data_IF_784609219900
#
_entry.id   IF_784609219900
#
_cell.length_a   1.000
_cell.length_b   1.000
_cell.length_c   1.000
_cell.angle_alpha   90.00
_cell.angle_beta   90.00
_cell.angle_gamma   90.00
#
_symmetry.space_group_name_H-M   'P 1'
#
loop_
_entity.id
_entity.type
_entity.pdbx_description
1 polymer ?
#
# COMPACT_ATOMS: atom_id res chain seq x y z
N UNK A 1 59.64 -43.79 38.29
CA UNK A 1 58.66 -42.45 38.21
C UNK A 1 58.69 -40.88 37.65
N UNK A 2 58.14 -40.88 36.31
CA UNK A 2 59.07 -39.92 35.71
C UNK A 2 57.88 -38.58 35.96
N UNK A 3 58.25 -37.60 36.53
CA UNK A 3 57.09 -36.34 37.21
C UNK A 3 56.88 -35.26 35.48
N UNK A 4 55.99 -35.77 34.89
CA UNK A 4 55.84 -34.56 33.63
C UNK A 4 55.09 -33.42 34.03
N UNK A 5 56.29 -32.33 34.96
CA UNK A 5 55.58 -31.25 34.96
C UNK A 5 55.06 -30.27 32.94
N UNK A 6 53.44 -30.70 33.46
CA UNK A 6 52.43 -29.84 32.95
C UNK A 6 53.23 -28.29 32.33
N UNK A 7 53.77 -28.35 31.67
CA UNK A 7 53.54 -26.54 31.51
C UNK A 7 52.54 -25.59 30.33
N UNK A 8 51.54 -25.39 31.44
CA UNK A 8 50.50 -24.70 31.08
C UNK A 8 50.67 -23.66 29.56
N UNK A 9 49.86 -24.06 28.84
CA UNK A 9 49.91 -22.99 27.72
C UNK A 9 50.95 -21.88 28.13
N UNK A 10 51.91 -21.34 27.70
CA UNK A 10 51.77 -20.01 27.35
C UNK A 10 51.25 -18.75 27.39
N UNK A 11 51.25 -17.44 27.79
CA UNK A 11 50.09 -16.44 27.26
C UNK A 11 50.45 -15.80 25.98
N UNK A 12 51.84 -16.36 25.39
CA UNK A 12 52.13 -15.64 24.35
C UNK A 12 50.92 -16.15 22.96
N UNK A 13 50.73 -18.12 23.75
CA UNK A 13 50.27 -18.00 22.08
C UNK A 13 48.27 -17.96 22.42
N UNK A 14 48.30 -17.97 23.35
CA UNK A 14 46.69 -17.34 23.71
C UNK A 14 46.46 -15.89 22.90
N UNK A 15 47.56 -15.21 22.88
CA UNK A 15 46.93 -13.33 22.41
C UNK A 15 46.78 -13.90 20.91
N UNK A 16 47.99 -14.57 20.49
CA UNK A 16 48.22 -14.73 18.84
C UNK A 16 46.65 -15.54 18.30
N UNK A 17 46.34 -16.21 19.27
CA UNK A 17 45.22 -17.17 18.61
C UNK A 17 43.89 -15.83 18.50
N UNK A 18 43.63 -15.33 19.59
CA UNK A 18 42.97 -13.93 20.03
C UNK A 18 43.11 -13.17 18.78
N UNK A 19 44.40 -12.49 18.37
CA UNK A 19 44.47 -11.59 17.28
C UNK A 19 44.21 -12.66 15.92
N UNK A 20 44.74 -13.27 15.85
CA UNK A 20 44.00 -14.17 14.42
C UNK A 20 42.67 -14.35 14.47
N UNK A 21 41.71 -14.62 15.59
CA UNK A 21 40.70 -15.15 15.43
C UNK A 21 39.81 -13.71 15.03
N UNK A 22 40.18 -12.54 15.79
CA UNK A 22 39.95 -10.65 15.68
C UNK A 22 39.83 -10.66 14.29
N UNK A 23 40.91 -10.66 13.71
CA UNK A 23 41.63 -10.77 12.44
C UNK A 23 40.80 -11.21 11.33
N UNK A 24 40.65 -12.40 11.53
CA UNK A 24 39.41 -13.47 10.63
C UNK A 24 38.10 -12.79 10.65
N UNK A 25 37.72 -12.43 11.93
CA UNK A 25 35.98 -12.19 11.60
C UNK A 25 36.42 -10.89 11.25
N UNK A 26 37.05 -9.88 11.32
CA UNK A 26 37.10 -8.23 11.03
C UNK A 26 37.06 -8.79 9.09
N UNK A 27 37.81 -9.71 8.55
CA UNK A 27 37.93 -10.21 7.25
C UNK A 27 36.63 -10.65 6.67
N UNK A 28 35.77 -11.11 7.29
CA UNK A 28 34.31 -12.27 7.10
C UNK A 28 33.77 -10.96 7.28
N UNK A 29 33.51 -9.80 8.41
CA UNK A 29 32.28 -8.57 8.37
C UNK A 29 32.53 -7.92 6.91
N UNK A 30 34.29 -7.38 6.69
CA UNK A 30 34.24 -6.60 5.69
C UNK A 30 34.07 -7.05 4.17
N UNK A 31 34.32 -8.60 4.30
CA UNK A 31 33.90 -9.76 2.64
C UNK A 31 32.73 -9.42 2.78
N UNK A 32 31.62 -9.72 3.63
CA UNK A 32 30.09 -9.59 3.40
C UNK A 32 30.02 -7.99 2.91
N UNK A 33 30.54 -6.87 3.34
CA UNK A 33 29.81 -5.78 3.39
C UNK A 33 30.20 -5.57 1.80
N UNK A 34 31.46 -6.00 1.31
CA UNK A 34 31.61 -5.46 -0.06
C UNK A 34 30.46 -5.87 -1.22
N UNK A 35 30.24 -7.53 -1.08
CA UNK A 35 29.39 -7.96 -1.99
C UNK A 35 27.92 -7.20 -1.99
N UNK A 36 27.57 -6.75 -0.40
CA UNK A 36 26.33 -5.87 -0.11
C UNK A 36 26.75 -4.29 -1.26
N UNK A 37 27.04 -4.26 -0.77
CA UNK A 37 27.42 -2.30 -1.44
C UNK A 37 27.68 -2.40 -3.24
N UNK A 38 28.02 -3.52 -3.79
CA UNK A 38 27.51 -3.68 -5.35
C UNK A 38 26.87 -3.76 -5.40
N UNK A 39 25.72 -4.94 -4.73
CA UNK A 39 24.24 -5.27 -5.00
C UNK A 39 23.60 -3.83 -4.74
N UNK A 40 23.63 -3.50 -3.79
CA UNK A 40 23.00 -1.94 -3.23
C UNK A 40 23.21 -0.67 -4.64
N UNK A 41 24.28 -0.69 -5.26
CA UNK A 41 25.10 0.19 -5.85
C UNK A 41 24.35 -0.28 -7.80
N UNK A 42 24.60 -1.98 -7.64
CA UNK A 42 23.48 -2.04 -9.11
C UNK A 42 21.92 -1.27 -8.84
N UNK A 43 20.95 -2.33 -7.90
CA UNK A 43 19.76 -1.71 -7.62
C UNK A 43 19.44 -0.26 -7.88
N UNK A 44 20.43 0.50 -6.79
CA UNK A 44 20.27 1.70 -7.23
C UNK A 44 20.59 2.59 -8.88
N UNK A 45 21.37 2.46 -9.29
CA UNK A 45 21.45 2.55 -10.57
C UNK A 45 20.38 1.87 -11.84
N UNK A 46 19.46 0.76 -11.37
CA UNK A 46 18.58 0.32 -11.86
C UNK A 46 17.49 1.27 -12.16
N UNK A 47 17.20 1.79 -10.70
CA UNK A 47 16.31 2.66 -10.43
C UNK A 47 16.36 3.91 -9.78
N UNK A 48 17.36 4.66 -10.77
CA UNK A 48 17.88 5.79 -10.98
C UNK A 48 18.08 6.43 -9.54
N UNK A 49 18.07 6.05 -8.79
CA UNK A 49 18.82 6.21 -7.44
C UNK A 49 20.15 6.17 -6.94
N UNK A 50 19.90 6.61 -5.74
CA UNK A 50 21.18 6.54 -4.47
C UNK A 50 21.69 5.99 -4.00
N UNK A 51 22.67 5.25 -3.60
CA UNK A 51 22.64 4.64 -1.98
C UNK A 51 23.66 5.66 -1.05
N UNK A 52 22.88 5.59 0.32
CA UNK A 52 23.19 6.51 1.62
C UNK A 52 23.79 5.94 2.23
N UNK A 53 24.93 5.95 2.92
CA UNK A 53 25.63 5.10 3.60
C UNK A 53 25.62 6.11 4.89
N UNK A 54 24.95 5.36 6.10
CA UNK A 54 24.43 6.26 6.97
C UNK A 54 25.17 5.95 7.95
N UNK A 55 26.68 5.44 7.71
CA UNK A 55 27.87 4.61 8.79
C UNK A 55 27.33 3.13 9.04
N UNK A 56 28.73 2.73 9.91
CA UNK A 56 28.75 1.64 10.63
C UNK A 56 27.68 1.21 10.86
N UNK A 57 26.70 1.80 12.07
CA UNK A 57 25.79 1.67 12.91
C UNK A 57 24.55 1.05 12.28
N UNK A 58 24.22 1.90 11.08
CA UNK A 58 22.72 2.26 10.25
C UNK A 58 23.06 1.34 9.26
N UNK A 59 21.94 0.08 8.25
CA UNK A 59 21.94 -0.19 7.63
C UNK A 59 22.17 0.82 5.97
N UNK A 60 22.58 0.18 5.19
CA UNK A 60 22.83 1.06 4.11
C UNK A 60 21.15 1.40 2.92
N UNK A 61 20.87 2.40 2.44
CA UNK A 61 19.56 2.90 1.95
C UNK A 61 19.49 3.17 0.76
N UNK A 62 18.34 2.65 -0.03
CA UNK A 62 18.70 3.21 -1.47
C UNK A 62 17.38 4.46 -1.54
N UNK A 63 18.13 5.81 -1.62
CA UNK A 63 16.90 6.30 -2.35
C UNK A 63 16.35 7.37 -3.63
N UNK A 64 15.33 7.11 -3.95
CA UNK A 64 15.04 6.75 -5.46
C UNK A 64 13.83 7.63 -5.43
N UNK A 65 12.96 7.62 -6.74
CA UNK A 65 11.35 8.31 -7.00
C UNK A 65 10.90 7.53 -7.32
N UNK A 66 9.62 7.18 -7.35
CA UNK A 66 8.62 6.45 -7.60
C UNK A 66 7.13 7.37 -8.08
N UNK A 67 6.76 7.37 -9.34
CA UNK A 67 5.97 8.92 -9.87
C UNK A 67 5.88 9.81 -8.79
N UNK A 68 7.52 10.39 -9.26
CA UNK A 68 7.64 11.91 -8.97
C UNK A 68 7.96 11.75 -7.07
N UNK A 69 7.72 10.72 -6.22
CA UNK A 69 7.54 10.83 -4.88
C UNK A 69 8.98 10.53 -4.44
N UNK A 70 9.76 10.77 -3.08
CA UNK A 70 10.52 10.01 -2.67
C UNK A 70 9.80 8.94 -2.26
N UNK A 71 11.12 7.76 -2.26
CA UNK A 71 11.00 6.36 -2.13
C UNK A 71 12.37 6.30 -1.69
N UNK A 72 12.53 5.32 -0.47
CA UNK A 72 13.55 4.63 0.65
C UNK A 72 13.43 3.17 0.00
N UNK A 73 14.34 1.95 -0.04
CA UNK A 73 14.46 0.58 0.07
C UNK A 73 15.24 0.84 1.00
N UNK A 74 14.97 0.64 2.41
CA UNK A 74 15.76 0.16 3.81
C UNK A 74 15.69 -1.06 4.01
N UNK A 75 16.18 -1.44 5.41
CA UNK A 75 16.48 -3.31 5.31
C UNK A 75 17.06 -3.05 7.00
N UNK A 76 16.49 -4.22 7.63
CA UNK A 76 16.49 -4.63 8.78
C UNK A 76 16.78 -5.85 9.19
N UNK A 77 18.66 -6.11 9.55
CA UNK A 77 19.31 -7.34 9.75
C UNK A 77 18.41 -8.10 10.88
N UNK A 78 17.21 -7.35 11.41
CA UNK A 78 16.85 -8.34 12.55
C UNK A 78 17.73 -8.31 13.93
N UNK A 79 17.14 -8.89 15.20
CA UNK A 79 17.24 -8.75 16.08
C UNK A 79 16.90 -10.12 17.09
N UNK A 80 17.35 -10.31 17.79
CA UNK A 80 16.61 -11.46 19.05
C UNK A 80 15.26 -10.97 18.72
N UNK A 81 14.81 -9.89 19.25
CA UNK A 81 13.34 -9.91 19.15
C UNK A 81 12.71 -9.32 18.02
N UNK A 82 13.33 -9.06 17.01
CA UNK A 82 12.57 -8.36 15.72
C UNK A 82 13.33 -9.22 14.31
N UNK A 83 12.24 -9.98 13.77
CA UNK A 83 12.37 -10.74 12.52
C UNK A 83 13.06 -8.82 11.94
N UNK A 84 14.28 -9.93 10.76
CA UNK A 84 14.56 -8.88 9.46
C UNK A 84 13.76 -8.71 8.76
N UNK A 85 13.99 -7.51 8.05
CA UNK A 85 12.98 -7.17 7.07
C UNK A 85 13.55 -5.98 5.81
N UNK A 86 13.39 -5.97 4.91
CA UNK A 86 13.57 -5.47 3.65
C UNK A 86 11.88 -4.52 3.26
N UNK A 87 12.28 -3.56 3.19
CA UNK A 87 11.06 -2.41 2.93
C UNK A 87 11.15 -1.33 1.84
N UNK A 88 10.28 -1.05 1.18
CA UNK A 88 10.41 0.46 0.11
C UNK A 88 9.08 1.05 1.08
N UNK A 89 9.48 2.43 1.45
CA UNK A 89 8.60 3.80 1.63
C UNK A 89 8.53 4.54 0.76
N UNK A 90 7.56 5.03 0.75
CA UNK A 90 6.61 5.92 -0.66
C UNK A 90 6.03 7.09 0.35
N UNK A 91 6.83 8.35 0.11
CA UNK A 91 6.09 9.72 0.27
C UNK A 91 4.94 9.93 -0.14
N UNK A 92 3.47 10.17 0.24
CA UNK A 92 2.25 10.15 -0.32
C UNK A 92 1.99 11.68 -0.28
N UNK A 93 2.96 12.39 0.98
CA UNK A 93 2.31 13.33 1.01
C UNK A 93 0.69 14.10 1.16
N UNK A 94 0.25 13.25 2.23
CA UNK A 94 -1.35 13.41 2.36
C UNK A 94 -2.20 12.78 1.62
N UNK A 95 -2.28 12.74 0.56
CA UNK A 95 -3.10 12.42 -0.47
C UNK A 95 -3.75 11.05 -0.77
N UNK A 96 -3.26 9.87 0.61
CA UNK A 96 -4.26 9.09 0.52
C UNK A 96 -5.34 9.23 1.43
N UNK A 97 -6.75 8.87 0.83
CA UNK A 97 -7.97 9.45 1.48
C UNK A 97 -8.01 8.79 2.95
N UNK A 98 -7.29 8.31 3.42
CA UNK A 98 -7.31 6.91 4.46
C UNK A 98 -6.10 5.94 5.09
N UNK A 99 -6.44 4.85 5.92
CA UNK A 99 -5.98 3.67 5.59
C UNK A 99 -5.86 3.21 5.02
N UNK A 100 -5.04 2.05 4.40
CA UNK A 100 -5.56 0.45 3.97
C UNK A 100 -4.38 -0.01 4.19
N UNK A 101 -4.12 -1.57 4.84
CA UNK A 101 -3.91 -2.63 5.35
C UNK A 101 -3.74 -4.05 4.01
N UNK A 102 -2.73 -4.83 3.76
CA UNK A 102 -3.54 -6.18 2.88
C UNK A 102 -1.96 -6.84 3.53
N UNK A 103 -2.63 -8.03 3.88
CA UNK A 103 -2.07 -8.84 4.79
C UNK A 103 -1.91 -10.35 4.20
N UNK A 104 -0.79 -11.17 4.60
CA UNK A 104 -1.29 -12.54 4.18
C UNK A 104 -1.77 -13.17 5.57
N UNK A 105 -2.86 -14.14 4.97
CA UNK A 105 -3.45 -14.83 6.08
C UNK A 105 -2.70 -15.62 6.50
N UNK A 106 -2.78 -15.61 8.51
CA UNK A 106 -1.87 -16.52 9.39
C UNK A 106 -1.41 -15.49 9.99
N UNK A 107 -1.33 -14.13 9.65
CA UNK A 107 -0.64 -13.33 10.73
C UNK A 107 -1.83 -12.34 11.59
N UNK A 108 -3.27 -12.56 10.68
CA UNK A 108 -4.52 -11.80 11.45
C UNK A 108 -4.64 -11.91 12.72
N UNK A 109 -4.71 -12.95 13.07
CA UNK A 109 -5.50 -13.61 14.65
C UNK A 109 -5.22 -12.07 15.50
N UNK A 110 -3.76 -12.35 15.86
CA UNK A 110 -3.58 -10.72 16.96
C UNK A 110 -3.95 -9.37 16.04
N UNK A 111 -4.05 -9.06 15.36
CA UNK A 111 -4.48 -7.69 14.35
C UNK A 111 -6.05 -7.36 14.84
N UNK A 112 -6.88 -8.39 14.01
CA UNK A 112 -7.99 -8.70 14.89
C UNK A 112 -8.89 -8.15 15.81
N UNK A 113 -8.21 -8.57 16.49
CA UNK A 113 -8.37 -7.65 18.12
C UNK A 113 -8.50 -6.46 18.25
N UNK A 114 -7.44 -5.75 17.72
CA UNK A 114 -6.81 -4.24 18.12
C UNK A 114 -7.78 -3.38 17.25
N UNK A 115 -8.40 -3.44 16.32
CA UNK A 115 -9.02 -2.72 15.16
C UNK A 115 -10.86 -2.76 14.99
N UNK A 116 -11.04 -3.82 15.38
CA UNK A 116 -12.77 -3.74 15.37
C UNK A 116 -13.57 -3.58 14.26
N UNK A 117 -12.80 -3.72 13.03
CA UNK A 117 -12.85 -3.28 11.47
C UNK A 117 -13.28 -4.98 11.18
N UNK A 118 -14.12 -4.81 10.15
CA UNK A 118 -14.35 -6.58 9.51
C UNK A 118 -13.26 -6.46 8.84
N UNK A 119 -13.05 -7.93 7.72
CA UNK A 119 -12.14 -8.31 7.01
C UNK A 119 -13.15 -7.79 5.75
N UNK A 120 -12.86 -7.23 4.35
CA UNK A 120 -13.24 -6.46 3.42
C UNK A 120 -12.88 -7.84 2.27
N UNK A 121 -14.40 -8.40 2.01
CA UNK A 121 -14.17 -9.20 0.45
C UNK A 121 -13.95 -8.60 -0.49
N UNK A 122 -12.71 -8.45 -0.81
CA UNK A 122 -12.58 -7.71 -2.28
C UNK A 122 -13.34 -8.49 -4.02
N UNK A 123 -13.49 -9.66 -3.50
CA UNK A 123 -14.61 -10.25 -4.44
C UNK A 123 -13.79 -11.21 -5.39
N UNK A 124 -12.44 -11.52 -4.75
CA UNK A 124 -11.30 -13.22 -5.39
C UNK A 124 -11.19 -13.70 -4.29
N UNK A 125 -12.00 -15.09 -4.24
CA UNK A 125 -12.12 -15.87 -3.39
C UNK A 125 -11.03 -16.16 -3.32
N UNK A 126 -9.89 -16.70 -3.78
CA UNK A 126 -8.86 -16.94 -4.00
C UNK A 126 -7.72 -16.09 -3.24
N UNK A 127 -8.18 -15.00 -3.19
CA UNK A 127 -7.15 -13.82 -2.57
C UNK A 127 -7.56 -13.28 -0.95
N UNK A 128 -9.23 -13.12 -0.89
CA UNK A 128 -9.79 -13.69 0.20
C UNK A 128 -9.29 -14.44 1.04
N UNK A 129 -9.25 -15.33 0.49
CA UNK A 129 -8.73 -16.60 1.54
C UNK A 129 -7.46 -16.36 2.00
N UNK A 130 -6.32 -15.93 1.13
CA UNK A 130 -4.79 -15.93 1.43
C UNK A 130 -4.24 -14.51 1.79
N UNK A 131 -5.44 -13.91 2.06
CA UNK A 131 -5.16 -12.72 2.72
C UNK A 131 -6.38 -11.77 3.12
N UNK A 132 -6.29 -10.74 4.04
CA UNK A 132 -6.86 -9.85 5.17
C UNK A 132 -6.81 -8.58 4.53
N UNK A 133 -7.64 -7.74 4.01
CA UNK A 133 -7.76 -6.72 3.83
C UNK A 133 -8.63 -6.11 4.33
N UNK A 134 -7.59 -4.94 5.00
CA UNK A 134 -8.35 -3.55 6.22
C UNK A 134 -8.36 -2.13 5.46
N UNK A 135 -9.13 -1.36 5.41
CA UNK A 135 -9.31 -0.25 5.47
C UNK A 135 -10.34 0.86 5.95
N UNK A 136 -9.52 2.25 6.46
CA UNK A 136 -10.37 3.45 6.67
C UNK A 136 -10.48 4.58 6.21
N UNK A 137 -11.75 5.22 5.63
CA UNK A 137 -12.74 4.22 5.42
C UNK A 137 -12.91 3.05 4.46
N UNK A 138 -13.54 1.93 4.25
CA UNK A 138 -14.04 0.66 4.00
C UNK A 138 -14.39 1.08 1.86
N UNK A 139 -14.53 1.98 1.85
CA UNK A 139 -14.40 2.75 0.61
C UNK A 139 -13.35 3.01 -0.27
N UNK A 140 -12.34 3.64 0.64
CA UNK A 140 -10.61 3.32 0.02
C UNK A 140 -10.45 1.94 -0.27
N UNK A 141 -10.87 0.82 0.12
CA UNK A 141 -10.40 -0.72 -0.33
C UNK A 141 -11.41 -0.79 -1.80
N UNK A 142 -12.32 -0.41 -1.39
CA UNK A 142 -13.53 -1.09 -2.51
C UNK A 142 -13.00 0.41 -3.97
N UNK A 143 -11.84 1.16 -3.67
CA UNK A 143 -11.92 2.15 -4.49
C UNK A 143 -10.58 1.55 -5.31
N UNK A 144 -8.96 1.10 -4.24
CA UNK A 144 -8.14 0.14 -4.66
C UNK A 144 -8.28 -1.04 -5.08
N UNK A 145 -9.55 -1.85 -4.75
CA UNK A 145 -9.95 -3.05 -5.60
C UNK A 145 -10.71 -2.97 -6.70
N UNK A 146 -11.41 -1.54 -7.44
CA UNK A 146 -12.15 -1.80 -8.08
C UNK A 146 -12.21 -3.09 -9.42
N UNK A 147 -13.52 -3.72 -9.63
CA UNK A 147 -13.33 -4.80 -10.57
C UNK A 147 -12.65 -4.44 -11.44
N UNK A 148 -12.33 -3.20 -12.41
CA UNK A 148 -12.14 -3.16 -13.58
C UNK A 148 -10.39 -3.34 -13.48
N UNK A 149 -9.66 -3.69 -12.36
CA UNK A 149 -8.26 -3.38 -12.11
C UNK A 149 -8.10 -4.76 -10.87
N UNK A 150 -8.84 -4.74 -10.03
CA UNK A 150 -9.12 -6.29 -9.21
C UNK A 150 -7.68 -7.29 -9.21
N UNK A 151 -7.08 -7.72 -11.28
CA UNK A 151 -6.92 -8.04 -11.29
C UNK A 151 -5.03 -7.86 -11.36
N UNK A 152 -5.46 -6.82 -11.39
CA UNK A 152 -3.76 -6.30 -11.56
C UNK A 152 -3.22 -6.35 -10.15
N UNK A 153 -4.46 -5.61 -9.33
CA UNK A 153 -3.65 -5.31 -7.98
C UNK A 153 -3.75 -6.48 -7.23
N UNK A 154 -4.43 -7.60 -7.32
CA UNK A 154 -3.78 -9.10 -6.89
C UNK A 154 -2.58 -9.80 -7.27
N UNK A 155 -2.78 -9.29 -8.61
CA UNK A 155 -1.04 -9.80 -8.78
C UNK A 155 -0.15 -9.50 -8.48
N UNK A 156 -0.24 -7.89 -8.48
CA UNK A 156 1.35 -7.04 -7.60
C UNK A 156 1.51 -7.91 -6.30
N UNK A 157 0.52 -7.57 -5.45
CA UNK A 157 0.43 -8.13 -3.93
C UNK A 157 0.50 -9.75 -4.05
N UNK A 158 0.30 -10.71 -5.00
CA UNK A 158 0.61 -12.35 -5.08
C UNK A 158 2.31 -11.83 -5.69
N UNK A 159 2.60 -11.02 -6.17
CA UNK A 159 3.97 -11.24 -7.14
C UNK A 159 5.21 -11.52 -5.93
N UNK A 160 4.72 -10.99 -4.60
CA UNK A 160 5.57 -10.77 -3.42
C UNK A 160 5.53 -12.05 -2.54
N UNK A 161 4.65 -13.18 -2.89
CA UNK A 161 4.20 -14.12 -2.23
C UNK A 161 5.35 -14.99 -1.65
N UNK A 162 6.52 -15.62 -2.69
CA UNK A 162 7.95 -16.02 -2.37
C UNK A 162 8.88 -15.34 -1.98
N UNK A 163 8.83 -13.73 -1.22
CA UNK A 163 8.97 -12.82 -0.48
C UNK A 163 9.06 -13.30 1.16
N UNK A 164 8.51 -14.05 1.67
CA UNK A 164 8.26 -14.62 2.65
C UNK A 164 7.16 -12.99 3.80
N UNK A 165 5.75 -13.41 3.82
CA UNK A 165 5.03 -12.71 4.53
C UNK A 165 5.40 -11.11 4.04
N UNK A 166 4.61 -10.81 3.17
CA UNK A 166 4.61 -9.10 2.47
C UNK A 166 3.43 -8.95 3.25
N UNK A 167 3.49 -7.58 3.12
CA UNK A 167 2.46 -6.65 3.98
C UNK A 167 2.44 -5.18 2.99
N UNK A 168 1.41 -4.54 2.60
CA UNK A 168 1.20 -3.18 2.45
C UNK A 168 0.29 -2.48 3.12
N UNK A 169 1.45 -1.44 3.33
CA UNK A 169 0.40 -0.96 4.46
C UNK A 169 0.47 0.72 3.82
N UNK A 170 -0.62 1.91 4.01
CA UNK A 170 -1.29 2.58 3.30
C UNK A 170 -1.53 3.86 4.60
N UNK A 171 -0.75 4.68 4.35
CA UNK A 171 -1.57 5.96 5.40
C UNK A 171 -1.34 7.40 4.51
N UNK A 172 -2.45 8.07 5.35
CA UNK A 172 -2.11 9.57 4.39
C UNK A 172 -0.99 10.38 4.20
N UNK A 173 0.35 10.18 5.19
CA UNK A 173 1.73 10.57 4.26
C UNK A 173 2.74 9.59 3.66
N UNK A 174 2.10 7.95 4.00
CA UNK A 174 3.10 6.71 3.35
C UNK A 174 2.48 5.73 2.48
N UNK A 175 3.10 5.40 1.64
CA UNK A 175 3.26 3.91 1.17
C UNK A 175 3.96 3.20 1.65
N UNK A 176 3.72 1.70 2.69
CA UNK A 176 4.82 0.77 3.01
C UNK A 176 4.33 -0.28 2.22
N UNK A 177 5.55 -1.22 1.57
CA UNK A 177 5.36 -2.15 1.44
C UNK A 177 6.93 -3.29 1.93
N UNK A 178 6.64 -4.14 2.44
CA UNK A 178 7.46 -4.92 3.48
C UNK A 178 7.50 -6.66 3.31
N UNK A 179 8.70 -6.85 3.62
CA UNK A 179 8.25 -8.69 3.52
C UNK A 179 9.74 -8.32 4.78
N UNK A 180 9.14 -9.87 5.29
CA UNK A 180 10.21 -10.26 6.51
C UNK A 180 11.25 -11.10 6.46
N UNK A 181 12.03 -10.68 5.55
CA UNK A 181 13.50 -11.15 5.36
C UNK A 181 14.22 -10.29 4.75
N UNK A 182 15.65 -10.18 5.17
CA UNK A 182 16.47 -9.76 4.40
C UNK A 182 16.82 -9.84 3.16
N UNK A 183 15.98 -9.09 2.03
CA UNK A 183 17.20 -9.51 0.60
C UNK A 183 18.53 -9.15 0.32
N UNK A 184 18.96 -10.37 -0.50
CA UNK A 184 20.36 -10.38 -0.50
C UNK A 184 20.67 -10.43 -2.27
N UNK A 185 19.57 -10.30 -3.18
CA UNK A 185 19.51 -10.59 -4.52
C UNK A 185 18.67 -9.38 -5.01
N UNK A 186 19.61 -9.16 -5.98
CA UNK A 186 18.97 -8.06 -6.70
C UNK A 186 17.33 -8.65 -7.84
N UNK A 187 17.31 -9.73 -8.15
CA UNK A 187 15.68 -9.62 -8.45
C UNK A 187 14.80 -9.65 -7.48
N UNK A 188 14.48 -10.14 -6.14
CA UNK A 188 13.91 -9.62 -5.25
C UNK A 188 13.60 -8.33 -4.42
N UNK A 189 15.01 -8.08 -4.36
CA UNK A 189 14.96 -6.33 -4.59
C UNK A 189 13.92 -5.39 -5.51
N UNK A 190 14.02 -5.56 -6.45
CA UNK A 190 13.62 -5.54 -7.78
C UNK A 190 12.48 -5.14 -7.60
N UNK A 191 11.81 -6.66 -7.48
CA UNK A 191 10.49 -6.75 -7.24
C UNK A 191 9.66 -6.14 -6.38
N UNK A 192 10.32 -5.86 -5.42
CA UNK A 192 9.79 -5.11 -3.61
C UNK A 192 9.24 -3.63 -4.38
N UNK A 193 10.64 -3.36 -4.87
CA UNK A 193 10.18 -2.13 -5.49
C UNK A 193 9.41 -1.52 -6.73
N UNK A 194 8.89 -2.92 -7.63
CA UNK A 194 8.21 -2.90 -8.83
C UNK A 194 6.72 -3.05 -7.99
N UNK A 195 6.66 -4.19 -6.96
CA UNK A 195 5.00 -3.86 -6.56
C UNK A 195 4.85 -2.29 -5.76
N UNK A 196 5.82 -2.42 -5.02
CA UNK A 196 5.59 -0.70 -4.37
C UNK A 196 5.22 0.46 -5.81
N UNK A 197 5.83 0.49 -6.71
CA UNK A 197 5.62 1.38 -7.99
C UNK A 197 4.82 1.30 -8.51
N UNK A 198 3.80 0.00 -8.65
CA UNK A 198 2.63 -0.51 -9.06
C UNK A 198 1.52 0.60 -8.24
N UNK A 199 1.45 -0.46 -6.85
CA UNK A 199 0.75 -0.19 -5.34
C UNK A 199 0.31 1.57 -5.62
N UNK A 200 1.45 2.21 -5.89
CA UNK A 200 1.37 3.49 -5.89
C UNK A 200 0.36 3.92 -6.72
N UNK A 201 0.51 3.51 -7.78
CA UNK A 201 -0.53 3.42 -8.89
C UNK A 201 -1.83 3.89 -8.29
N UNK A 202 -2.41 2.44 -8.10
CA UNK A 202 -3.14 2.06 -7.78
C UNK A 202 -4.19 3.02 -6.16
N UNK A 203 -3.36 3.48 -5.14
CA UNK A 203 -3.53 4.15 -4.42
C UNK A 203 -3.42 5.61 -5.02
N UNK A 204 -3.17 6.00 -5.54
CA UNK A 204 -2.78 7.59 -5.83
C UNK A 204 -3.92 7.74 -7.24
N UNK A 205 -4.22 7.01 -8.17
CA UNK A 205 -5.43 7.17 -8.89
C UNK A 205 -6.44 7.82 -8.34
N UNK A 206 -7.01 8.88 -8.84
CA UNK A 206 -7.92 10.06 -8.68
C UNK A 206 -9.76 8.72 -8.91
N UNK A 207 -10.17 8.71 -7.79
CA UNK A 207 -11.53 8.13 -8.22
C UNK A 207 -12.15 9.08 -9.24
N UNK A 208 -12.57 7.87 -10.52
CA UNK A 208 -13.22 8.75 -11.43
C UNK A 208 -14.00 9.65 -11.06
N UNK A 209 -13.79 10.83 -11.46
CA UNK A 209 -14.68 11.90 -10.82
C UNK A 209 -16.02 11.31 -10.74
N UNK A 210 -17.00 11.30 -9.38
CA UNK A 210 -17.60 11.09 -9.13
C UNK A 210 -19.14 11.02 -10.71
N UNK A 211 -19.13 9.58 -11.47
CA UNK A 211 -19.51 9.87 -12.50
C UNK A 211 -21.01 9.83 -11.57
N UNK A 212 -21.89 10.83 -12.21
CA UNK A 212 -23.18 10.93 -11.57
C UNK A 212 -23.55 10.04 -11.74
N UNK A 213 -23.79 9.50 -10.23
CA UNK A 213 -24.44 7.77 -9.78
C UNK A 213 -25.87 8.59 -9.78
N UNK A 214 -26.28 8.54 -11.11
CA UNK A 214 -27.92 7.94 -11.11
C UNK A 214 -28.20 7.04 -10.73
N UNK A 215 -28.13 7.10 -9.21
CA UNK A 215 -29.10 6.09 -8.08
C UNK A 215 -29.88 5.95 -8.89
N UNK A 216 -30.37 4.40 -9.19
CA UNK A 216 -31.89 4.72 -9.28
C UNK A 216 -32.92 4.94 -8.88
N UNK A 217 -33.70 6.25 -9.14
CA UNK A 217 -34.45 7.13 -8.90
C UNK A 217 -35.60 5.69 -9.06
N UNK A 218 -35.73 5.27 -8.07
CA UNK A 218 -36.77 4.46 -7.59
C UNK A 218 -37.61 5.74 -7.41
N UNK A 219 -39.04 5.56 -8.16
CA UNK A 219 -40.02 6.96 -7.88
C UNK A 219 -40.68 6.60 -7.08
N UNK A 220 -40.12 7.15 -5.44
CA UNK A 220 -40.60 7.07 -4.20
C UNK A 220 -41.46 8.21 -4.84
N UNK A 221 -42.81 8.53 -4.57
CA UNK A 221 -43.39 9.46 -4.83
C UNK A 221 -42.99 10.72 -4.87
N UNK A 222 -42.34 11.26 -5.73
CA UNK A 222 -41.72 12.52 -5.77
C UNK A 222 -42.06 13.47 -5.25
N UNK A 223 -41.85 14.63 -4.29
CA UNK A 223 -41.90 16.30 -4.35
C UNK A 223 -41.76 17.00 -4.96
N UNK A 224 -42.76 17.44 -5.94
CA UNK A 224 -42.44 18.87 -6.55
C UNK A 224 -41.03 19.49 -6.10
N UNK A 225 -40.42 19.54 -6.77
CA UNK A 225 -39.28 20.59 -6.59
C UNK A 225 -39.27 22.28 -6.66
N UNK A 226 -40.10 22.63 -6.71
CA UNK A 226 -40.93 23.99 -6.53
C UNK A 226 -41.30 24.27 -4.85
N UNK A 227 -42.37 23.03 -4.95
CA UNK A 227 -43.46 23.39 -3.73
C UNK A 227 -42.88 22.39 -2.62
N UNK A 228 -42.02 21.30 -2.89
CA UNK A 228 -41.64 20.17 -1.87
C UNK A 228 -43.05 19.34 -1.89
N UNK A 229 -44.27 19.78 -2.34
CA UNK A 229 -44.98 19.13 -1.70
C UNK A 229 -45.41 17.52 -2.51
N UNK A 230 -45.58 16.04 -1.87
CA UNK A 230 -45.93 15.41 -2.99
C UNK A 230 -46.89 15.13 -4.53
N UNK A 231 -46.14 14.52 -5.15
CA UNK A 231 -46.82 14.71 -6.53
C UNK A 231 -47.93 13.36 -6.40
N UNK A 232 -49.33 14.39 -6.43
CA UNK A 232 -50.19 13.47 -6.94
C UNK A 232 -50.65 13.47 -8.09
N UNK A 233 -51.98 12.74 -8.97
CA UNK A 233 -52.19 12.64 -10.02
C UNK A 233 -52.09 13.87 -11.15
N UNK A 234 -51.93 13.91 -12.14
CA UNK A 234 -51.55 14.86 -13.36
C UNK A 234 -50.05 15.68 -12.96
N UNK A 235 -48.99 15.25 -13.20
CA UNK A 235 -47.91 15.27 -13.29
C UNK A 235 -47.17 15.29 -14.84
N UNK A 236 -46.41 16.91 -15.25
CA UNK A 236 -45.91 17.17 -16.02
C UNK A 236 -44.10 16.87 -15.74
N UNK A 237 -43.56 16.00 -16.68
CA UNK A 237 -42.46 15.16 -17.30
C UNK A 237 -41.58 16.95 -17.78
N UNK A 238 -40.45 17.30 -17.25
CA UNK A 238 -39.09 17.57 -18.06
C UNK A 238 -39.18 17.21 -19.27
N UNK A 239 -39.49 17.88 -20.41
CA UNK A 239 -38.69 16.45 -21.48
C UNK A 239 -37.20 16.34 -21.65
N UNK A 240 -36.42 17.19 -20.90
CA UNK A 240 -34.89 17.57 -21.06
C UNK A 240 -34.52 16.62 -20.07
N UNK A 241 -34.82 16.20 -18.74
CA UNK A 241 -34.33 15.89 -17.47
C UNK A 241 -35.06 14.63 -16.69
N UNK A 242 -36.06 14.47 -17.32
CA UNK A 242 -37.39 13.94 -16.48
C UNK A 242 -37.91 13.67 -15.62
N UNK A 243 -37.49 15.30 -14.60
CA UNK A 243 -37.69 15.16 -13.57
C UNK A 243 -39.38 15.75 -13.09
N UNK A 244 -39.87 15.01 -12.31
CA UNK A 244 -41.42 15.48 -12.62
C UNK A 244 -41.70 16.62 -11.85
N UNK A 245 -42.79 17.16 -12.11
CA UNK A 245 -43.74 18.71 -11.18
C UNK A 245 -45.06 18.24 -11.60
N UNK A 246 -46.09 19.12 -10.55
CA UNK A 246 -47.18 19.42 -10.87
C UNK A 246 -47.63 20.20 -11.87
N UNK A 247 -48.42 20.36 -12.47
CA UNK A 247 -49.24 21.14 -13.89
C UNK A 247 -49.23 22.38 -13.52
N UNK A 248 -49.14 22.57 -12.15
CA UNK A 248 -49.64 24.39 -11.97
C UNK A 248 -48.16 24.47 -11.16
N UNK A 249 -47.29 24.23 -10.84
CA UNK A 249 -45.84 24.07 -10.82
C UNK A 249 -45.03 24.75 -12.17
N UNK A 250 -45.48 23.98 -12.66
CA UNK A 250 -44.45 24.13 -14.39
C UNK A 250 -45.18 25.15 -14.78
N UNK A 251 -46.23 25.34 -14.95
CA UNK A 251 -46.95 26.58 -15.92
C UNK A 251 -46.41 27.82 -15.12
N UNK A 252 -46.24 27.85 -13.11
CA UNK A 252 -45.67 29.18 -12.62
C UNK A 252 -44.47 29.09 -13.30
N UNK A 253 -43.47 28.16 -12.91
CA UNK A 253 -41.91 28.37 -13.33
C UNK A 253 -42.56 28.48 -14.55
N UNK A 254 -42.59 28.16 -15.84
CA UNK A 254 -42.25 28.14 -16.70
C UNK A 254 -41.12 27.43 -17.79
N UNK A 255 -40.10 26.77 -16.87
CA UNK A 255 -39.32 26.45 -16.69
C UNK A 255 -38.37 25.28 -15.81
N UNK A 256 -38.01 24.04 -16.05
CA UNK A 256 -37.67 23.44 -14.88
C UNK A 256 -36.78 23.78 -14.03
N UNK A 257 -37.07 23.52 -12.63
CA UNK A 257 -36.43 23.88 -11.70
C UNK A 257 -35.27 23.40 -10.69
N UNK A 258 -34.89 22.63 -11.53
CA UNK A 258 -33.83 21.20 -11.71
C UNK A 258 -32.44 22.10 -11.85
N UNK A 259 -31.50 21.96 -10.86
CA UNK A 259 -30.16 22.93 -11.29
C UNK A 259 -29.64 22.48 -12.25
N UNK A 260 -29.03 23.70 -13.23
CA UNK A 260 -28.69 22.97 -14.99
C UNK A 260 -29.08 22.86 -15.95
N UNK A 261 -30.55 22.26 -15.66
CA UNK A 261 -31.72 21.96 -16.35
C UNK A 261 -32.46 22.92 -17.64
N UNK A 262 -32.70 22.61 -18.74
CA UNK A 262 -32.98 24.04 -19.69
C UNK A 262 -33.91 23.90 -20.27
N UNK A 263 -34.94 22.81 -19.45
CA UNK A 263 -36.38 22.53 -19.91
C UNK A 263 -37.30 23.46 -19.99
N UNK A 264 -38.12 23.91 -20.90
CA UNK A 264 -39.16 24.93 -20.42
C UNK A 264 -40.53 24.38 -21.16
N UNK A 265 -41.66 25.12 -20.83
CA UNK A 265 -42.84 24.56 -20.76
C UNK A 265 -43.21 25.13 -22.56
N UNK A 266 -43.40 24.03 -23.21
CA UNK A 266 -44.09 24.16 -24.19
C UNK A 266 -45.12 25.36 -24.35
N UNK A 267 -45.15 26.41 -25.63
CA UNK A 267 -46.27 27.53 -25.53
C UNK A 267 -47.46 26.83 -26.22
#
# INVERSE_FOLDING_TARGET
MIAYAAHGPGWPGLLFFLGLGLLIAIGLILSGNRGRADLLLRVARHVGGTVVDDGWWRESEIRFRIAGRDAVLGFFNGTRHQRPWSRVSVSLGGLAPGTLHVLEDGFGQSFLKLFGAQDLEIGDAAFDRDYVVKATPESYAARVFAPERRAEVVRTVRSLRGLADPTFDVTPPQLTVTVRRFLRDEPAMLALIHAAREFVGYVLQEAPPPGMVFGEVTAAAGACPVCGTGLKDRVVRCEQCRTPHHRECWAYMGRCSTYACRGTAAR
#
